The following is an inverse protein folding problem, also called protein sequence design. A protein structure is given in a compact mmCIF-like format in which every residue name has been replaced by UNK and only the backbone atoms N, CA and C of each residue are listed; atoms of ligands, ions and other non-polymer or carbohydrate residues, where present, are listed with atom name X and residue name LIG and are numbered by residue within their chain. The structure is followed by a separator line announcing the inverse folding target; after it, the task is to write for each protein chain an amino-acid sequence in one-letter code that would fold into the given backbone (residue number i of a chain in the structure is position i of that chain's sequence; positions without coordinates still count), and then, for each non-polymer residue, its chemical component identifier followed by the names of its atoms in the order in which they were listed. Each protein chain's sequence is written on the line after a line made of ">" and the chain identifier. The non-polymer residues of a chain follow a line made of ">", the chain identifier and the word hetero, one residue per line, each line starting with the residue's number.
data_IF_684623402477
#
_entry.id   IF_684623402477
#
_cell.length_a   1.000
_cell.length_b   1.000
_cell.length_c   1.000
_cell.angle_alpha   90.00
_cell.angle_beta   90.00
_cell.angle_gamma   90.00
#
_symmetry.space_group_name_H-M   'P 1'
#
loop_
_entity.id
_entity.type
_entity.pdbx_description
1 polymer ?
#
# COMPACT_ATOMS: atom_id res chain seq x y z
N UNK A 1 13.49 -8.48 6.24
CA UNK A 1 13.66 -7.45 5.72
C UNK A 1 12.07 -6.41 5.74
N UNK A 2 12.22 -5.09 5.98
CA UNK A 2 11.05 -4.46 5.67
C UNK A 2 10.44 -4.34 4.76
N UNK A 3 9.05 -4.00 5.00
CA UNK A 3 7.93 -3.91 3.38
C UNK A 3 8.10 -2.76 2.89
N UNK A 4 7.43 -2.25 4.48
CA UNK A 4 7.09 -0.38 4.94
C UNK A 4 7.26 -0.16 5.95
N UNK A 5 7.69 1.52 5.88
CA UNK A 5 8.00 2.48 6.79
C UNK A 5 7.33 3.46 7.05
N UNK A 6 6.53 3.42 7.56
CA UNK A 6 5.02 4.99 7.94
C UNK A 6 5.35 5.45 9.03
N UNK A 7 6.30 7.46 8.74
CA UNK A 7 6.16 8.05 9.87
C UNK A 7 4.44 8.56 10.01
N UNK A 8 3.87 8.22 11.37
CA UNK A 8 2.69 8.42 12.14
C UNK A 8 2.46 9.40 11.89
N UNK A 9 1.63 10.08 12.03
CA UNK A 9 1.29 11.42 11.84
C UNK A 9 1.19 12.22 13.37
N UNK A 10 1.55 11.21 14.28
CA UNK A 10 1.68 12.08 15.60
C UNK A 10 3.11 12.23 16.01
N UNK A 11 4.02 12.63 14.80
CA UNK A 11 5.24 13.09 15.15
C UNK A 11 6.29 12.67 15.42
N UNK A 12 5.86 11.19 16.48
CA UNK A 12 6.56 10.20 17.27
C UNK A 12 6.68 8.72 16.97
N UNK A 13 5.79 8.25 16.54
CA UNK A 13 5.76 6.75 16.29
C UNK A 13 6.35 6.53 14.55
N UNK A 14 7.20 5.64 14.77
CA UNK A 14 7.71 5.01 12.96
C UNK A 14 6.87 3.46 13.43
N UNK A 15 6.14 2.84 12.24
CA UNK A 15 6.03 2.23 12.17
C UNK A 15 6.33 1.16 10.73
N UNK A 16 6.81 0.07 10.92
CA UNK A 16 7.43 -0.49 10.26
C UNK A 16 6.73 -1.98 10.13
N UNK A 17 6.43 -2.62 9.02
CA UNK A 17 6.13 -4.26 8.67
C UNK A 17 7.55 -4.76 8.15
N UNK A 18 7.40 -6.10 8.58
CA UNK A 18 8.43 -7.16 7.92
C UNK A 18 8.03 -8.18 7.22
N UNK A 19 8.54 -8.81 6.03
CA UNK A 19 8.64 -10.33 6.12
C UNK A 19 8.83 -10.96 6.56
N UNK A 20 7.94 -12.68 6.95
CA UNK A 20 8.25 -13.56 7.76
C UNK A 20 9.48 -14.03 7.57
N UNK A 21 10.26 -14.48 8.60
CA UNK A 21 11.55 -15.14 8.70
C UNK A 21 11.76 -16.63 7.43
N UNK A 22 13.30 -16.99 7.24
CA UNK A 22 13.24 -17.98 6.19
C UNK A 22 12.15 -19.60 7.41
N UNK A 23 11.52 -20.10 6.20
CA UNK A 23 10.69 -20.92 6.84
C UNK A 23 9.41 -20.57 7.40
N UNK A 24 9.33 -20.06 7.41
CA UNK A 24 7.94 -19.24 8.52
C UNK A 24 6.67 -18.59 7.26
N UNK A 25 5.72 -18.29 7.68
CA UNK A 25 4.65 -17.40 7.75
C UNK A 25 4.22 -16.17 8.13
N UNK A 26 3.72 -15.24 8.22
CA UNK A 26 3.45 -13.84 8.80
C UNK A 26 4.02 -13.31 9.38
N UNK A 27 4.46 -12.09 8.73
CA UNK A 27 5.78 -10.79 9.03
C UNK A 27 4.79 -10.05 10.53
N UNK A 28 5.69 -9.60 11.20
CA UNK A 28 5.81 -8.59 11.98
C UNK A 28 5.18 -6.93 12.12
N UNK A 29 4.75 -6.66 12.65
CA UNK A 29 4.71 -4.86 12.86
C UNK A 29 5.67 -4.47 14.20
N UNK A 30 6.55 -3.43 13.53
CA UNK A 30 7.11 -2.47 15.10
C UNK A 30 6.83 -1.38 14.65
N UNK A 31 6.84 -0.96 16.49
CA UNK A 31 5.84 0.52 16.19
C UNK A 31 7.24 1.27 17.06
N UNK A 32 8.49 2.00 16.94
CA UNK A 32 9.01 2.82 17.40
C UNK A 32 8.54 4.24 18.02
N UNK A 33 8.89 4.25 19.08
CA UNK A 33 8.85 5.57 19.48
C UNK A 33 9.96 6.42 19.54
N UNK A 34 10.19 7.18 18.88
CA UNK A 34 11.22 7.79 19.20
C UNK A 34 11.61 9.17 20.24
N UNK A 35 10.45 9.15 20.60
CA UNK A 35 10.40 10.09 22.19
C UNK A 35 11.51 9.24 23.43
N UNK A 36 10.67 8.49 23.60
CA UNK A 36 11.02 7.70 24.42
C UNK A 36 12.02 6.74 24.06
N UNK A 37 12.35 6.57 22.95
CA UNK A 37 13.39 5.55 22.12
C UNK A 37 13.41 3.55 22.75
N UNK A 38 11.48 3.65 22.90
CA UNK A 38 11.35 2.15 22.66
C UNK A 38 10.99 1.71 21.82
N UNK A 39 10.23 0.30 21.64
CA UNK A 39 9.58 -0.37 20.41
C UNK A 39 8.98 -1.17 20.85
N UNK A 40 7.56 -1.58 20.28
CA UNK A 40 6.68 -2.66 20.60
C UNK A 40 6.65 -3.62 19.54
N UNK A 41 6.26 -5.02 19.43
CA UNK A 41 6.23 -5.59 18.42
C UNK A 41 5.28 -6.20 18.23
N UNK A 42 4.59 -6.56 17.20
CA UNK A 42 3.23 -7.05 17.41
C UNK A 42 3.91 -8.41 16.15
N UNK A 43 3.45 -9.58 16.99
CA UNK A 43 3.51 -11.00 15.88
C UNK A 43 2.25 -10.66 14.76
N UNK A 44 2.14 -11.94 13.90
CA UNK A 44 0.90 -11.64 12.72
C UNK A 44 -0.09 -12.49 13.27
N UNK A 45 0.03 -12.88 14.35
CA UNK A 45 -1.29 -13.49 14.90
C UNK A 45 -2.04 -12.50 16.22
N UNK A 46 -1.34 -11.09 16.09
CA UNK A 46 -1.82 -10.15 17.05
C UNK A 46 -2.18 -8.75 15.68
N UNK A 47 -2.05 -9.54 14.53
CA UNK A 47 -2.64 -8.18 13.24
C UNK A 47 -3.42 -9.23 12.64
N UNK A 48 -2.99 -9.97 11.73
CA UNK A 48 -3.97 -10.64 11.00
C UNK A 48 -2.90 -12.63 10.77
N UNK A 49 -3.44 -13.15 10.84
CA UNK A 49 -2.55 -14.64 11.05
C UNK A 49 -2.31 -15.32 10.12
N UNK A 50 -0.95 -15.48 9.86
CA UNK A 50 -0.28 -16.16 8.68
C UNK A 50 -0.55 -14.87 7.44
N UNK A 51 -0.58 -13.72 7.95
CA UNK A 51 0.06 -13.21 6.59
C UNK A 51 1.04 -11.73 7.37
N UNK A 52 1.17 -10.70 6.47
CA UNK A 52 2.22 -9.58 6.78
C UNK A 52 1.69 -8.60 5.91
N UNK A 53 1.96 -7.42 6.57
CA UNK A 53 1.34 -6.02 6.53
C UNK A 53 2.31 -5.76 4.78
N UNK A 54 1.98 -5.81 4.26
CA UNK A 54 2.61 -5.23 2.45
C UNK A 54 2.41 -3.54 2.24
N UNK A 55 0.71 -2.98 2.63
CA UNK A 55 1.07 -1.60 2.91
C UNK A 55 0.22 -1.17 3.50
N UNK A 56 0.25 -0.30 4.34
CA UNK A 56 -0.20 0.79 5.36
C UNK A 56 -0.38 2.36 5.16
N UNK A 57 -1.10 2.89 5.69
CA UNK A 57 -1.44 4.24 5.62
C UNK A 57 -2.30 4.43 7.04
N UNK A 58 -2.41 5.82 7.83
CA UNK A 58 -2.46 6.46 8.95
C UNK A 58 -4.03 7.02 8.63
N UNK A 59 -4.93 6.93 9.82
CA UNK A 59 -6.65 7.39 9.57
C UNK A 59 -6.78 8.28 9.93
N UNK A 60 -7.75 8.63 9.67
CA UNK A 60 -8.31 10.11 11.05
C UNK A 60 -8.57 9.31 12.51
N UNK A 61 -8.42 9.44 13.82
CA UNK A 61 -8.76 8.80 15.08
C UNK A 61 -8.08 8.35 15.18
N UNK A 62 -6.62 8.45 15.11
CA UNK A 62 -5.67 7.50 15.95
C UNK A 62 -6.05 5.95 15.14
N UNK A 63 -5.97 5.66 13.84
CA UNK A 63 -6.32 4.78 13.20
C UNK A 63 -5.24 4.36 12.33
N UNK A 64 -5.03 3.30 11.92
CA UNK A 64 -4.20 2.63 11.19
C UNK A 64 -4.82 1.47 9.89
N UNK A 65 -4.40 1.72 8.71
CA UNK A 65 -5.53 0.86 7.78
C UNK A 65 -4.36 0.08 7.35
N UNK A 66 -3.92 -1.17 7.23
CA UNK A 66 -3.51 -2.11 6.58
C UNK A 66 -3.67 -3.42 5.63
N UNK A 67 -3.09 -3.21 4.58
CA UNK A 67 -3.53 -4.26 3.49
C UNK A 67 -2.30 -5.64 3.71
N UNK A 68 -2.52 -6.48 3.83
CA UNK A 68 -1.56 -7.85 3.86
C UNK A 68 -1.01 -8.53 2.37
N UNK A 69 -0.05 -9.40 2.83
CA UNK A 69 -0.18 -10.40 1.38
C UNK A 69 -0.34 -11.77 2.26
N UNK A 70 -0.53 -12.79 1.46
CA UNK A 70 -0.40 -14.07 2.23
C UNK A 70 0.85 -15.05 0.95
N UNK A 71 1.88 -13.81 1.13
CA UNK A 71 3.05 -14.89 0.69
C UNK A 71 3.87 -15.25 2.27
N UNK A 72 4.07 -16.61 1.97
CA UNK A 72 5.26 -16.86 2.80
C UNK A 72 6.58 -16.50 2.51
N UNK A 73 7.79 -16.44 3.92
CA UNK A 73 8.85 -16.02 3.64
C UNK A 73 9.52 -17.27 3.00
N UNK A 74 10.89 -17.11 2.38
CA UNK A 74 11.60 -18.14 1.34
C UNK A 74 11.55 -19.42 2.37
N UNK A 75 10.86 -20.77 1.99
CA UNK A 75 11.10 -22.03 2.13
C UNK A 75 9.98 -22.13 3.04
N UNK A 76 9.26 -20.69 3.18
CA UNK A 76 7.88 -21.55 4.06
C UNK A 76 6.79 -21.93 3.48
N UNK A 77 5.77 -22.39 4.00
CA UNK A 77 4.15 -22.95 3.64
C UNK A 77 3.16 -21.60 3.48
N UNK A 78 2.52 -21.63 2.39
CA UNK A 78 1.51 -20.49 2.36
C UNK A 78 0.28 -21.11 2.95
N UNK A 79 0.04 -20.59 4.07
CA UNK A 79 -1.10 -20.70 4.69
C UNK A 79 -2.88 -19.72 4.60
N UNK A 80 -2.42 -18.91 4.29
CA UNK A 80 -3.62 -17.93 4.36
C UNK A 80 -4.09 -17.91 2.85
N UNK A 81 -5.40 -18.33 2.73
CA UNK A 81 -6.18 -18.46 1.03
C UNK A 81 -6.31 -17.24 0.28
N UNK A 82 -6.08 -15.69 1.02
CA UNK A 82 -6.67 -14.51 0.33
C UNK A 82 -6.22 -13.49 1.66
N UNK A 83 -5.72 -12.54 1.11
CA UNK A 83 -5.10 -11.23 2.18
C UNK A 83 -6.08 -10.40 2.27
N UNK A 84 -6.27 -9.35 3.43
CA UNK A 84 -7.00 -8.86 4.19
C UNK A 84 -6.44 -7.64 4.21
N UNK A 85 -7.76 -6.73 4.55
CA UNK A 85 -7.40 -5.03 5.05
C UNK A 85 -7.92 -5.43 6.84
N UNK A 86 -7.41 -4.65 7.59
CA UNK A 86 -7.68 -4.65 9.26
C UNK A 86 -7.16 -2.94 9.64
N UNK A 87 -8.21 -2.52 10.11
CA UNK A 87 -8.12 -1.78 11.31
C UNK A 87 -7.08 -1.21 12.22
N UNK A 88 -6.75 -0.86 12.90
CA UNK A 88 -5.96 -1.19 13.99
C UNK A 88 -6.09 0.42 14.92
N UNK A 89 -6.37 0.32 16.23
CA UNK A 89 -6.56 1.42 17.06
C UNK A 89 -4.60 1.43 17.72
N UNK A 90 -4.65 2.68 17.50
CA UNK A 90 -3.01 3.06 17.51
C UNK A 90 -2.73 2.97 19.03
N UNK A 91 -3.46 3.42 19.72
CA UNK A 91 -3.62 3.53 20.99
C UNK A 91 -3.25 2.12 22.00
N UNK A 92 -4.14 1.22 21.64
CA UNK A 92 -4.40 0.26 22.23
C UNK A 92 -3.54 -0.66 21.08
N UNK A 93 -2.97 -1.01 20.11
CA UNK A 93 -2.39 -1.54 19.13
C UNK A 93 -3.18 -2.75 18.80
N UNK A 94 -4.51 -2.94 18.76
CA UNK A 94 -4.97 -3.95 18.88
C UNK A 94 -6.24 -3.81 17.22
N UNK A 95 -6.20 -4.77 16.32
CA UNK A 95 -6.89 -4.73 15.35
C UNK A 95 -8.11 -4.44 16.11
N UNK A 96 -9.36 -3.74 15.32
CA UNK A 96 -10.77 -3.27 15.45
C UNK A 96 -11.51 -4.16 14.92
N UNK A 97 -11.00 -4.03 13.36
CA UNK A 97 -11.71 -4.92 12.35
C UNK A 97 -10.56 -5.36 10.96
N UNK A 98 -11.09 -6.77 10.62
CA UNK A 98 -10.30 -7.03 9.72
C UNK A 98 -11.36 -7.98 8.34
N UNK A 99 -11.34 -8.20 7.09
CA UNK A 99 -11.87 -8.57 6.23
C UNK A 99 -11.09 -9.09 4.87
N UNK A 100 -11.07 -10.04 4.43
CA UNK A 100 -10.66 -10.11 3.23
C UNK A 100 -11.94 -9.70 2.32
N UNK A 101 -11.68 -8.76 1.48
CA UNK A 101 -12.76 -7.76 0.59
C UNK A 101 -12.78 -8.41 -0.89
N UNK A 102 -12.26 -9.02 -1.27
CA UNK A 102 -11.77 -9.60 -2.63
C UNK A 102 -11.79 -10.83 -3.31
N UNK A 103 -12.67 -11.47 -3.20
CA UNK A 103 -12.03 -13.09 -3.44
C UNK A 103 -10.84 -13.81 -4.31
N UNK A 104 -9.86 -14.70 -3.88
CA UNK A 104 -8.41 -15.14 -4.61
C UNK A 104 -7.69 -13.75 -4.37
N UNK A 105 -7.83 -12.90 -3.96
CA UNK A 105 -6.34 -11.35 -3.85
C UNK A 105 -5.75 -12.11 -2.78
N UNK A 106 -4.47 -11.71 -3.46
CA UNK A 106 -3.27 -12.60 -2.45
C UNK A 106 -2.46 -11.55 -1.56
N UNK A 107 -2.38 -10.11 -2.56
CA UNK A 107 -1.47 -8.75 -1.90
C UNK A 107 -2.54 -7.44 -1.97
N UNK A 108 -2.62 -7.18 -1.29
CA UNK A 108 -3.01 -5.44 -1.22
C UNK A 108 -1.64 -4.72 -1.46
N UNK A 109 -1.06 -4.49 -3.18
CA UNK A 109 0.24 -4.22 -2.96
C UNK A 109 0.42 -2.86 -2.19
N UNK A 110 -0.62 -1.57 -2.78
CA UNK A 110 0.01 -0.08 -2.06
C UNK A 110 -1.78 0.43 -1.82
N UNK A 111 -1.25 1.13 -0.78
CA UNK A 111 -2.72 1.72 -0.60
C UNK A 111 -2.47 3.34 -0.45
N UNK A 112 -2.98 3.88 -0.25
CA UNK A 112 -3.33 5.16 -0.03
C UNK A 112 -4.76 6.01 0.25
N UNK A 113 -4.55 7.63 1.15
CA UNK A 113 -5.68 8.14 1.69
C UNK A 113 -6.23 9.14 0.58
N UNK A 114 -7.19 9.34 -0.35
CA UNK A 114 -7.34 10.63 -1.34
C UNK A 114 -7.95 11.73 -0.32
N UNK A 115 -8.02 12.77 -1.19
CA UNK A 115 -8.19 13.99 -0.48
C UNK A 115 -9.60 14.15 -0.09
N UNK A 116 -10.42 13.14 -0.57
CA UNK A 116 -11.95 12.54 0.07
C UNK A 116 -12.16 12.02 1.42
N UNK A 117 -10.96 11.57 1.94
CA UNK A 117 -10.56 10.41 3.09
C UNK A 117 -11.56 9.41 2.86
N UNK A 118 -11.18 8.70 1.49
CA UNK A 118 -11.42 7.56 1.19
C UNK A 118 -10.14 7.30 1.03
N UNK A 119 -10.08 5.50 0.75
CA UNK A 119 -8.85 4.62 0.66
C UNK A 119 -8.86 4.33 -0.93
N UNK A 120 -7.40 4.24 -1.53
CA UNK A 120 -7.30 4.01 -3.11
C UNK A 120 -6.52 3.16 -3.00
N UNK A 121 -6.60 1.62 -3.53
CA UNK A 121 -5.14 0.65 -3.84
C UNK A 121 -5.35 0.24 -5.08
N UNK A 122 -4.61 -0.88 -4.72
CA UNK A 122 -4.19 -1.79 -5.66
C UNK A 122 -3.96 -3.18 -5.29
N UNK A 123 -4.96 -3.94 -5.69
CA UNK A 123 -4.72 -5.76 -5.45
C UNK A 123 -3.68 -6.22 -6.75
N UNK A 124 -3.05 -7.40 -6.03
CA UNK A 124 -2.27 -8.03 -6.79
C UNK A 124 -1.28 -7.37 -8.10
N UNK A 125 -1.27 -6.25 -8.09
CA UNK A 125 -0.28 -5.20 -8.85
C UNK A 125 -1.12 -4.99 -10.23
N UNK A 126 -2.49 -5.41 -10.00
CA UNK A 126 -3.75 -4.92 -11.07
C UNK A 126 -5.09 -4.88 -10.83
N UNK A 127 -5.66 -4.97 -9.69
CA UNK A 127 -7.02 -4.56 -9.74
C UNK A 127 -7.04 -3.09 -8.48
N UNK A 128 -7.48 -1.98 -9.24
CA UNK A 128 -7.89 -0.79 -8.58
C UNK A 128 -8.83 -0.96 -7.86
N UNK A 129 -9.27 -0.32 -6.47
CA UNK A 129 -9.99 -0.17 -5.49
C UNK A 129 -10.02 1.04 -4.90
N UNK A 130 -11.31 1.07 -4.51
CA UNK A 130 -11.46 2.72 -3.59
C UNK A 130 -12.63 1.87 -2.08
N UNK A 131 -12.19 2.33 -1.42
CA UNK A 131 -12.59 1.75 0.18
C UNK A 131 -13.07 2.94 1.30
N UNK A 132 -13.74 2.58 1.76
CA UNK A 132 -14.85 3.47 2.63
C UNK A 132 -14.33 2.82 4.22
N UNK A 133 -13.58 3.62 4.70
CA UNK A 133 -12.84 3.06 5.88
C UNK A 133 -13.84 3.41 7.23
N UNK A 134 -14.72 4.33 7.19
CA UNK A 134 -15.75 5.02 7.73
C UNK A 134 -16.94 3.78 7.59
N UNK A 135 -17.53 3.51 6.69
CA UNK A 135 -18.63 2.22 6.52
C UNK A 135 -18.39 0.80 6.22
N UNK A 136 -16.50 0.86 6.21
CA UNK A 136 -15.98 -0.33 5.52
C UNK A 136 -16.19 -1.21 4.86
N UNK A 137 -16.54 -0.16 3.43
CA UNK A 137 -17.14 -0.81 2.31
C UNK A 137 -16.23 -0.81 1.11
N UNK A 138 -16.50 -1.42 0.33
CA UNK A 138 -15.83 -1.36 -0.87
C UNK A 138 -16.33 -0.48 -2.27
N UNK A 139 -16.20 0.90 -2.30
CA UNK A 139 -17.27 1.52 -2.99
C UNK A 139 -16.78 1.72 -4.45
N UNK A 140 -15.79 1.29 -5.13
CA UNK A 140 -15.12 1.27 -6.45
C UNK A 140 -14.59 0.08 -6.30
N UNK A 141 -14.78 -0.60 -7.71
CA UNK A 141 -13.56 -1.76 -8.46
C UNK A 141 -13.40 -1.56 -9.62
N UNK A 142 -12.10 -1.94 -10.40
CA UNK A 142 -12.16 -1.83 -11.69
C UNK A 142 -10.87 -2.92 -11.69
N UNK A 143 -10.77 -3.76 -13.01
CA UNK A 143 -9.58 -4.20 -13.20
C UNK A 143 -8.63 -3.08 -14.19
N UNK A 144 -7.99 -2.45 -13.34
CA UNK A 144 -6.61 -2.11 -14.55
C UNK A 144 -6.04 -2.84 -15.27
N UNK A 145 -5.86 -3.87 -15.00
CA UNK A 145 -4.47 -4.54 -15.80
C UNK A 145 -4.92 -4.63 -17.82
N UNK A 146 -6.67 -4.20 -17.74
CA UNK A 146 -6.92 -4.20 -19.06
C UNK A 146 -6.48 -2.99 -19.91
N UNK A 147 -7.01 -2.20 -18.90
CA UNK A 147 -6.65 -0.57 -19.97
C UNK A 147 -4.72 -0.37 -19.80
N UNK A 148 -4.45 -0.45 -18.61
CA UNK A 148 -3.15 0.19 -18.48
C UNK A 148 -2.03 -0.70 -18.30
N UNK A 149 -2.60 -2.57 -18.16
CA UNK A 149 -1.21 -3.05 -17.47
C UNK A 149 -1.47 -3.38 -16.07
N UNK A 150 0.08 -3.85 -15.18
CA UNK A 150 0.34 -3.90 -14.09
C UNK A 150 0.90 -2.69 -13.81
N UNK A 151 0.77 -2.57 -12.64
CA UNK A 151 1.96 -1.72 -12.31
C UNK A 151 2.88 -3.04 -11.49
N UNK A 152 4.59 -2.19 -11.11
CA UNK A 152 5.43 -2.77 -10.58
C UNK A 152 5.27 -3.70 -9.19
N UNK A 153 5.76 -4.99 -9.65
CA UNK A 153 5.91 -5.87 -8.17
C UNK A 153 7.17 -5.74 -7.61
N UNK A 154 7.66 -4.67 -7.69
CA UNK A 154 9.24 -4.68 -6.76
C UNK A 154 8.55 -4.95 -4.97
N UNK A 155 9.41 -4.99 -4.44
CA UNK A 155 9.46 -5.08 -3.32
C UNK A 155 9.56 -3.34 -2.40
N UNK A 156 8.36 -3.73 -1.30
CA UNK A 156 7.76 -2.65 -1.30
C UNK A 156 7.42 -1.16 -2.32
N UNK A 157 6.28 -1.74 -2.88
CA UNK A 157 5.98 -1.20 -4.20
C UNK A 157 5.45 0.37 -3.74
N UNK A 158 5.72 1.55 -4.48
CA UNK A 158 5.61 2.99 -4.24
C UNK A 158 4.46 2.81 -5.66
N UNK A 159 3.29 2.71 -5.93
CA UNK A 159 2.76 3.20 -6.94
C UNK A 159 1.80 4.15 -6.56
N UNK A 160 1.42 4.81 -5.87
CA UNK A 160 0.67 5.65 -5.58
C UNK A 160 1.22 7.07 -5.14
N UNK A 161 1.32 8.54 -6.03
CA UNK A 161 2.39 9.66 -6.42
C UNK A 161 1.18 10.52 -6.04
N UNK A 162 1.45 11.57 -5.21
CA UNK A 162 0.14 12.81 -5.28
C UNK A 162 1.50 13.97 -5.98
N UNK A 163 0.43 14.91 -6.48
CA UNK A 163 0.39 16.09 -7.37
C UNK A 163 0.35 16.85 -5.88
N UNK A 164 0.71 18.28 -6.56
CA UNK A 164 0.78 19.28 -5.56
C UNK A 164 -0.76 19.81 -5.10
N UNK A 165 -1.37 19.23 -5.59
CA UNK A 165 -2.85 20.23 -5.57
C UNK A 165 -3.71 18.48 -4.78
N UNK A 166 -3.43 17.81 -4.30
CA UNK A 166 -3.93 16.07 -4.19
C UNK A 166 -4.22 15.40 -4.90
N UNK A 167 -3.56 15.66 -6.52
CA UNK A 167 -3.86 14.76 -7.72
C UNK A 167 -3.69 13.15 -6.81
N UNK A 168 -4.13 12.34 -7.73
CA UNK A 168 -3.77 11.05 -7.72
C UNK A 168 -3.23 10.52 -8.64
N UNK A 169 -1.61 9.64 -9.02
CA UNK A 169 -1.11 9.35 -9.88
C UNK A 169 -1.15 8.05 -9.52
N UNK A 170 -0.83 6.93 -10.38
CA UNK A 170 -0.81 5.61 -10.52
C UNK A 170 0.68 5.63 -11.51
N UNK A 171 1.56 4.38 -10.87
CA UNK A 171 2.59 4.05 -11.61
C UNK A 171 2.44 2.51 -12.10
N UNK A 172 1.92 2.29 -13.40
CA UNK A 172 2.15 1.49 -14.46
C UNK A 172 3.55 1.10 -14.22
N UNK A 173 3.87 -0.18 -14.88
CA UNK A 173 5.30 -0.42 -15.54
C UNK A 173 4.92 0.32 -16.87
N UNK A 174 4.25 0.34 -17.65
CA UNK A 174 4.21 0.99 -19.12
C UNK A 174 3.64 2.46 -19.17
N UNK A 175 3.18 2.99 -17.85
CA UNK A 175 2.50 4.77 -18.28
C UNK A 175 2.44 4.97 -16.50
N UNK A 176 1.85 6.15 -16.93
CA UNK A 176 1.31 7.25 -15.40
C UNK A 176 0.15 7.37 -15.60
N UNK A 177 -0.70 6.90 -14.65
CA UNK A 177 -2.51 7.27 -14.72
C UNK A 177 -2.75 8.17 -13.44
N UNK A 178 -3.45 9.04 -13.56
CA UNK A 178 -4.10 9.86 -12.61
C UNK A 178 -5.86 9.12 -12.39
N UNK A 179 -6.39 9.03 -11.07
CA UNK A 179 -7.57 9.11 -10.98
C UNK A 179 -8.00 10.35 -10.59
N UNK A 180 -9.37 10.40 -10.87
CA UNK A 180 -10.16 11.68 -10.21
C UNK A 180 -10.94 11.15 -8.85
N UNK A 181 -10.38 12.02 -7.95
CA UNK A 181 -11.39 11.65 -6.83
C UNK A 181 -13.04 11.81 -7.01
N UNK A 182 -13.70 11.12 -6.21
CA UNK A 182 -14.98 11.61 -6.50
C UNK A 182 -15.83 10.50 -7.47
N UNK A 183 -14.79 10.85 -8.61
CA UNK A 183 -15.50 10.10 -9.66
C UNK A 183 -15.01 8.49 -10.05
N UNK A 184 -13.42 8.33 -9.35
CA UNK A 184 -12.85 7.38 -9.39
C UNK A 184 -12.32 7.33 -10.94
N UNK A 185 -12.79 7.91 -12.14
CA UNK A 185 -12.05 7.32 -13.31
C UNK A 185 -10.63 7.52 -13.56
N UNK A 186 -10.04 6.33 -14.04
CA UNK A 186 -8.54 6.13 -14.26
C UNK A 186 -8.68 7.10 -15.77
N UNK A 187 -7.11 7.70 -15.80
CA UNK A 187 -6.82 8.39 -17.35
C UNK A 187 -5.49 8.60 -17.35
N UNK A 188 -5.30 7.57 -18.67
CA UNK A 188 -3.54 8.05 -18.89
C UNK A 188 -3.29 8.57 -19.05
N UNK A 189 -2.30 9.13 -18.51
CA UNK A 189 -1.40 10.69 -18.42
C UNK A 189 -0.26 10.63 -19.63
N UNK A 190 0.43 9.72 -19.28
CA UNK A 190 1.90 9.34 -20.33
C UNK A 190 2.04 7.67 -20.36
N UNK A 191 2.67 7.25 -21.69
CA UNK A 191 3.33 6.15 -21.91
C UNK A 191 4.69 6.01 -21.49
N UNK A 192 5.07 5.30 -20.23
CA UNK A 192 6.52 5.60 -20.22
C UNK A 192 7.31 4.97 -21.36
N UNK A 193 8.36 5.41 -21.69
CA UNK A 193 9.46 4.58 -22.64
C UNK A 193 10.36 3.55 -22.34
N UNK A 194 10.33 3.28 -21.51
CA UNK A 194 11.16 2.72 -20.04
C UNK A 194 10.35 1.75 -19.10
N UNK A 195 10.60 0.63 -18.48
CA UNK A 195 9.61 0.17 -17.33
C UNK A 195 9.91 0.79 -16.33
N UNK A 196 8.53 1.13 -16.01
CA UNK A 196 8.90 1.80 -14.64
C UNK A 196 9.06 0.90 -13.42
N UNK A 197 9.83 0.39 -13.05
CA UNK A 197 10.29 -0.76 -12.19
C UNK A 197 9.94 -0.30 -11.02
N UNK A 198 10.12 0.58 -10.14
CA UNK A 198 10.09 0.96 -8.85
C UNK A 198 9.56 2.26 -8.23
N UNK A 199 9.04 2.35 -7.73
CA UNK A 199 7.90 3.93 -7.42
C UNK A 199 8.70 4.92 -6.74
N UNK A 200 7.54 5.86 -6.77
CA UNK A 200 7.78 7.13 -7.24
C UNK A 200 7.60 8.32 -6.25
N UNK A 201 7.85 9.49 -6.33
CA UNK A 201 7.67 10.85 -5.57
C UNK A 201 7.56 12.10 -6.52
N UNK A 202 7.07 12.80 -6.13
CA UNK A 202 6.50 13.90 -7.04
C UNK A 202 7.34 15.44 -6.33
N UNK A 203 8.37 15.89 -6.92
CA UNK A 203 8.90 16.82 -6.73
C UNK A 203 9.18 18.09 -8.04
N UNK A 204 8.63 19.75 -7.42
CA UNK A 204 9.00 20.55 -8.88
C UNK A 204 8.36 20.08 -9.83
N UNK A 205 6.88 19.93 -10.17
CA UNK A 205 6.17 19.85 -11.23
C UNK A 205 7.02 18.35 -11.80
N UNK A 206 7.55 17.48 -11.20
CA UNK A 206 7.94 16.24 -11.47
C UNK A 206 7.83 14.98 -11.28
N UNK A 207 6.67 13.57 -11.86
CA UNK A 207 6.79 12.59 -11.07
C UNK A 207 8.16 11.71 -11.23
N UNK A 208 9.00 11.40 -10.32
CA UNK A 208 9.91 10.76 -10.74
C UNK A 208 9.72 9.19 -10.29
N UNK A 209 10.80 8.51 -11.11
CA UNK A 209 10.46 7.18 -10.88
C UNK A 209 11.90 6.30 -11.22
N UNK A 210 12.24 4.96 -11.08
CA UNK A 210 13.29 4.18 -11.28
C UNK A 210 12.93 3.23 -12.13
N UNK A 211 14.17 2.79 -13.52
CA UNK A 211 13.85 2.09 -14.30
C UNK A 211 15.40 1.70 -14.43
N UNK A 212 15.60 0.11 -14.05
CA UNK A 212 16.52 -0.45 -13.77
C UNK A 212 17.31 -0.11 -12.88
N UNK A 213 18.82 0.43 -13.47
CA UNK A 213 19.92 1.22 -12.46
C UNK A 213 19.46 3.24 -12.36
N UNK A 214 18.62 3.30 -13.24
CA UNK A 214 18.62 4.57 -13.67
C UNK A 214 17.02 5.62 -13.29
N UNK A 215 16.94 6.74 -12.64
CA UNK A 215 16.26 7.32 -12.14
C UNK A 215 15.58 8.28 -13.47
N UNK A 216 14.39 8.61 -13.32
CA UNK A 216 13.80 9.02 -14.81
C UNK A 216 12.86 10.01 -13.84
N UNK A 217 12.47 10.62 -14.77
CA UNK A 217 10.83 12.41 -14.65
C UNK A 217 10.14 12.13 -15.55
N UNK A 218 8.93 12.60 -15.24
CA UNK A 218 7.97 12.87 -16.08
C UNK A 218 7.20 14.07 -15.80
N UNK A 219 7.36 15.16 -16.30
CA UNK A 219 6.85 16.39 -16.07
C UNK A 219 5.50 16.56 -16.39
N UNK A 220 4.59 16.88 -15.19
CA UNK A 220 3.34 16.94 -15.56
C UNK A 220 2.95 18.11 -16.29
N UNK A 221 2.00 18.58 -17.10
CA UNK A 221 1.71 19.46 -17.90
C UNK A 221 0.31 20.15 -17.01
#
# INVERSE_FOLDING_TARGET
>A
RPFRILAYPDGKTIIMSGTPDYGYTGGRLLFWDREKQTQTVLPDSAVVLDQSTLSMVALPGDKLLGGTTTAPGTGGEKKATEAELYIMNMASKRVEWHKALFPGVQDYSDICVGPDGLVYGITDFKKFFVFDPVKRVVVHEQDAEADFGRTTAAQSPRIFVFGPNGEIYLLFVNGIVRVEPGSFRMTLVAKSPVPINTGGDYLDGRIYFVSGSHLYSYRLK
#
